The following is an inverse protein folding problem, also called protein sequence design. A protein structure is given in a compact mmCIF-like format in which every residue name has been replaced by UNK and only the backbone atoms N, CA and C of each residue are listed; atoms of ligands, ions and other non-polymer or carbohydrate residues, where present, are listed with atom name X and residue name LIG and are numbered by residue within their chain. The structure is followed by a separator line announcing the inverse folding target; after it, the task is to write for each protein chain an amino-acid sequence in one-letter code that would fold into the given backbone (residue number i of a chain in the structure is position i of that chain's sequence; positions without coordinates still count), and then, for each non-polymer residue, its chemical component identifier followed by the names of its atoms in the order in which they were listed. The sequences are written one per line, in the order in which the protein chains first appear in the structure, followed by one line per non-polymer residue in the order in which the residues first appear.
data_IF_307853438083
#
_entry.id   IF_307853438083
#
_cell.length_a   1.000
_cell.length_b   1.000
_cell.length_c   1.000
_cell.angle_alpha   90.00
_cell.angle_beta   90.00
_cell.angle_gamma   90.00
#
_symmetry.space_group_name_H-M   'P 1'
#
loop_
_entity.id
_entity.type
_entity.pdbx_description
1 polymer ?
#
# COMPACT_ATOMS: atom_id res chain seq x y z
N UNK A 1 1.99 3.50 -3.36
CA UNK A 1 1.74 4.42 -2.72
C UNK A 1 2.35 5.72 -3.49
N UNK A 2 1.60 6.33 -4.37
CA UNK A 2 2.17 7.46 -4.84
C UNK A 2 1.16 8.08 -3.81
N UNK A 3 2.26 8.84 -2.61
CA UNK A 3 1.77 10.27 -2.11
C UNK A 3 2.07 11.37 -2.96
N UNK A 4 3.06 10.83 -4.11
CA UNK A 4 3.93 12.02 -5.08
C UNK A 4 2.97 12.31 -6.02
N UNK A 5 1.81 11.95 -6.38
CA UNK A 5 1.66 13.10 -7.61
C UNK A 5 0.03 14.13 -7.37
N UNK A 6 -0.49 13.77 -6.62
CA UNK A 6 -1.34 14.95 -6.28
C UNK A 6 -1.62 15.37 -5.00
N UNK A 7 -1.28 17.17 -5.30
CA UNK A 7 -1.16 17.75 -3.89
C UNK A 7 0.23 17.97 -3.12
N UNK A 8 1.68 18.11 -3.58
CA UNK A 8 2.63 18.97 -3.20
C UNK A 8 2.98 20.21 -4.05
N UNK A 9 1.65 20.79 -5.18
CA UNK A 9 2.23 21.50 -5.88
C UNK A 9 1.87 23.20 -5.38
N UNK A 10 0.78 23.29 -4.50
CA UNK A 10 0.94 24.37 -4.22
C UNK A 10 0.84 24.31 -2.73
N UNK A 11 1.48 24.85 -1.89
CA UNK A 11 1.52 25.74 -0.16
C UNK A 11 2.42 25.25 0.17
N UNK A 12 3.17 26.04 0.89
CA UNK A 12 4.49 25.86 1.60
C UNK A 12 5.92 25.73 1.42
N UNK A 13 6.79 26.43 0.22
CA UNK A 13 7.79 26.40 -0.31
C UNK A 13 8.68 27.78 0.49
N UNK A 14 8.49 27.66 1.84
CA UNK A 14 8.85 28.69 2.77
C UNK A 14 8.79 27.74 4.21
N UNK A 15 10.27 27.54 4.69
CA UNK A 15 10.64 26.28 5.93
C UNK A 15 11.50 25.72 5.75
N UNK A 16 13.01 26.13 6.28
CA UNK A 16 14.18 25.21 6.69
C UNK A 16 14.14 24.46 7.31
N UNK A 17 13.22 23.86 7.49
CA UNK A 17 13.43 22.70 8.23
C UNK A 17 12.63 21.21 8.13
N UNK A 18 14.05 20.87 7.89
CA UNK A 18 14.15 19.00 7.06
C UNK A 18 12.71 17.78 7.98
N UNK A 19 11.63 18.50 7.92
CA UNK A 19 10.52 17.33 8.75
C UNK A 19 9.11 17.31 7.61
N UNK A 20 8.54 16.09 6.81
CA UNK A 20 7.96 16.41 6.29
C UNK A 20 5.99 17.07 6.51
N UNK A 21 5.62 17.28 6.07
CA UNK A 21 3.80 18.14 6.59
C UNK A 21 3.43 17.22 7.28
N UNK A 22 2.97 17.80 8.22
CA UNK A 22 1.45 17.08 8.58
C UNK A 22 0.35 17.27 7.85
N UNK A 23 -0.57 15.82 7.63
CA UNK A 23 -1.56 15.52 7.05
C UNK A 23 -3.00 16.00 8.10
N UNK A 24 -3.10 17.20 8.13
CA UNK A 24 -4.33 17.70 8.85
C UNK A 24 -4.56 17.76 10.23
N UNK A 25 -4.57 16.91 10.84
CA UNK A 25 -4.34 16.70 12.73
C UNK A 25 -3.32 15.76 13.10
N UNK A 26 -3.04 14.96 12.21
CA UNK A 26 -1.66 13.76 12.04
C UNK A 26 -0.40 14.13 11.27
N UNK A 27 0.51 13.57 12.53
CA UNK A 27 1.73 13.58 11.70
C UNK A 27 1.69 13.17 10.20
N UNK A 28 2.78 12.94 9.59
CA UNK A 28 2.81 12.71 8.36
C UNK A 28 2.95 10.51 8.80
N UNK A 29 4.33 10.85 9.57
CA UNK A 29 4.55 9.76 10.02
C UNK A 29 2.73 8.47 10.52
N UNK A 30 2.31 9.24 11.01
CA UNK A 30 1.23 8.65 12.01
C UNK A 30 0.25 8.24 10.51
N UNK A 31 -0.34 9.32 9.63
CA UNK A 31 -0.62 8.94 8.19
C UNK A 31 -0.29 7.95 7.51
N UNK A 32 0.96 7.93 7.35
CA UNK A 32 1.76 6.58 6.48
C UNK A 32 2.00 5.57 7.22
N UNK A 33 2.22 5.32 8.39
CA UNK A 33 1.93 4.22 9.10
C UNK A 33 0.43 3.54 8.98
N UNK A 34 -0.44 4.32 9.44
CA UNK A 34 -2.23 3.56 9.28
C UNK A 34 -2.29 3.43 8.00
N UNK A 35 -2.00 3.98 6.69
CA UNK A 35 -1.82 3.30 5.39
C UNK A 35 -1.45 2.34 5.24
N UNK A 36 -0.17 2.42 5.27
CA UNK A 36 0.64 0.94 5.22
C UNK A 36 0.27 -0.31 5.50
N UNK A 37 -0.43 -0.37 6.81
CA UNK A 37 -1.44 -1.33 7.26
C UNK A 37 -2.81 -1.92 6.16
N UNK A 38 -3.25 -0.79 5.64
CA UNK A 38 -3.82 -0.79 4.31
C UNK A 38 -3.33 -1.81 3.34
N UNK A 39 -2.37 -1.20 3.10
CA UNK A 39 -1.44 -2.02 2.05
C UNK A 39 -0.75 -3.31 2.44
N UNK A 40 -0.47 -3.30 3.58
CA UNK A 40 -0.09 -5.07 4.13
C UNK A 40 -1.58 -5.64 4.12
N UNK A 41 -2.70 -5.43 4.48
CA UNK A 41 -3.69 -6.14 4.62
C UNK A 41 -3.94 -6.28 3.34
N UNK A 42 -3.90 -5.71 2.42
CA UNK A 42 -4.15 -6.30 0.68
C UNK A 42 -3.08 -7.04 0.60
N UNK A 43 -2.04 -7.09 0.27
CA UNK A 43 -0.87 -8.22 0.02
C UNK A 43 -0.86 -9.37 0.67
N UNK A 44 -1.40 -9.36 1.91
CA UNK A 44 -1.35 -10.22 2.70
C UNK A 44 -2.45 -11.05 2.31
N UNK A 45 -3.82 -10.24 1.64
CA UNK A 45 -4.99 -11.41 1.18
C UNK A 45 -4.59 -11.53 0.00
N UNK A 46 -4.40 -11.23 -0.85
CA UNK A 46 -3.57 -11.48 -2.28
C UNK A 46 -2.42 -12.81 -2.34
N UNK A 47 -1.76 -12.63 -0.99
CA UNK A 47 -0.71 -14.28 -0.84
C UNK A 47 -1.88 -15.19 -0.43
N UNK A 48 -2.60 -14.59 0.16
CA UNK A 48 -3.55 -16.19 0.95
C UNK A 48 -4.60 -16.73 0.01
N UNK A 49 -4.84 -15.85 -0.92
CA UNK A 49 -5.82 -15.85 -1.91
C UNK A 49 -5.43 -15.36 -3.67
N UNK A 50 -4.50 -16.13 -3.79
CA UNK A 50 -4.04 -16.00 -4.86
C UNK A 50 -5.08 -15.46 -6.43
N UNK A 51 -6.00 -16.27 -6.56
CA UNK A 51 -6.53 -16.17 -7.35
C UNK A 51 -8.25 -15.33 -7.11
N UNK A 52 -8.04 -14.56 -5.66
CA UNK A 52 -8.98 -13.22 -5.39
C UNK A 52 -8.95 -12.55 -6.82
N UNK A 53 -10.34 -11.75 -6.65
CA UNK A 53 -10.50 -10.28 -7.96
C UNK A 53 -9.30 -9.04 -7.45
N UNK A 54 -8.03 -9.28 -8.09
CA UNK A 54 -7.44 -8.03 -7.71
C UNK A 54 -8.17 -6.80 -7.68
N UNK A 55 -9.14 -6.25 -8.62
CA UNK A 55 -10.01 -4.72 -8.35
C UNK A 55 -10.81 -4.93 -7.28
N UNK A 56 -11.55 -5.97 -6.64
CA UNK A 56 -12.15 -6.12 -5.29
C UNK A 56 -11.30 -5.83 -4.63
N UNK A 57 -10.31 -6.82 -3.85
CA UNK A 57 -9.36 -6.45 -2.91
C UNK A 57 -8.80 -4.91 -3.26
N UNK A 58 -8.78 -4.40 -4.14
CA UNK A 58 -7.88 -2.44 -4.54
C UNK A 58 -9.04 -1.84 -3.95
N UNK A 59 -10.57 -2.21 -4.16
CA UNK A 59 -11.36 -0.96 -3.77
C UNK A 59 -11.19 -1.45 -2.51
N UNK A 60 -11.13 -2.50 -1.94
CA UNK A 60 -11.09 -2.59 -0.49
C UNK A 60 -10.26 -2.02 -0.08
N UNK A 61 -8.56 -1.75 -0.11
CA UNK A 61 -7.10 -0.89 -0.06
C UNK A 61 -7.90 0.66 -0.10
N UNK A 62 -8.37 0.88 -1.33
CA UNK A 62 -8.59 2.26 -1.07
C UNK A 62 -9.84 3.17 -0.17
N UNK A 63 -10.81 1.97 -0.02
CA UNK A 63 -11.63 2.22 0.54
C UNK A 63 -10.75 2.36 2.56
N UNK A 64 -9.90 1.17 2.69
CA UNK A 64 -9.51 1.87 4.07
C UNK A 64 -8.10 3.14 4.07
N UNK A 65 -7.68 3.38 2.85
CA UNK A 65 -7.06 4.55 2.84
C UNK A 65 -7.90 5.90 3.02
N UNK A 66 -8.91 5.85 2.50
CA UNK A 66 -9.87 6.99 2.90
C UNK A 66 -10.11 7.19 4.03
N UNK A 67 -10.91 5.84 4.69
CA UNK A 67 -11.32 6.02 5.90
C UNK A 67 -9.64 6.56 6.74
N UNK A 68 -8.76 5.75 6.59
CA UNK A 68 -7.74 6.55 7.38
C UNK A 68 -7.29 8.15 7.11
N UNK A 69 -7.55 8.57 5.80
CA UNK A 69 -7.09 9.71 5.30
C UNK A 69 -8.16 10.74 6.39
N UNK A 70 -9.86 10.45 6.11
CA UNK A 70 -10.86 10.47 7.08
C UNK A 70 -10.60 11.17 8.08
N UNK A 71 -10.01 10.10 8.87
CA UNK A 71 -9.30 10.49 10.43
C UNK A 71 -8.63 11.46 10.81
N UNK A 72 -7.86 11.86 9.99
CA UNK A 72 -6.55 12.55 9.52
C UNK A 72 -6.92 14.10 9.03
N UNK A 73 -7.99 14.06 8.02
CA UNK A 73 -8.53 15.37 7.75
C UNK A 73 -9.36 16.24 8.77
N UNK A 74 -9.90 15.49 9.99
CA UNK A 74 -10.94 16.30 10.85
C UNK A 74 -12.11 17.07 10.16
N UNK A 75 -12.19 17.18 8.62
CA UNK A 75 -13.75 17.44 8.13
C UNK A 75 -13.07 18.03 7.02
N UNK A 76 -11.59 18.61 7.28
CA UNK A 76 -11.25 19.88 6.18
C UNK A 76 -11.21 19.31 4.78
N UNK A 77 -11.26 18.29 3.91
CA UNK A 77 -11.79 17.39 3.00
C UNK A 77 -12.83 16.30 3.23
N UNK A 78 -13.75 16.41 1.78
CA UNK A 78 -15.14 16.16 1.71
C UNK A 78 -14.44 14.48 1.38
N UNK A 79 -15.34 13.51 1.44
CA UNK A 79 -15.05 12.49 1.10
C UNK A 79 -14.93 12.07 -0.24
N UNK A 80 -15.52 12.70 -1.04
CA UNK A 80 -15.03 12.79 -2.49
C UNK A 80 -14.12 13.36 -2.96
N UNK A 81 -13.51 14.34 -2.13
CA UNK A 81 -12.45 15.18 -2.40
C UNK A 81 -10.68 13.72 -2.00
N UNK A 82 -10.87 13.30 -1.06
CA UNK A 82 -10.76 12.24 -0.24
C UNK A 82 -10.17 10.89 -1.22
N UNK A 83 -11.50 10.35 -1.78
CA UNK A 83 -11.49 9.56 -2.58
C UNK A 83 -11.25 9.56 -4.18
N UNK A 84 -10.85 11.15 -4.40
CA UNK A 84 -10.52 11.55 -5.98
C UNK A 84 -8.64 11.65 -5.55
N UNK A 85 -8.47 11.86 -4.52
CA UNK A 85 -6.93 11.65 -4.18
C UNK A 85 -6.41 10.65 -4.21
N UNK A 86 -7.50 9.50 -3.43
CA UNK A 86 -6.81 7.75 -3.38
C UNK A 86 -6.89 7.55 -4.64
N UNK A 87 -7.89 7.88 -5.52
CA UNK A 87 -7.92 6.75 -6.98
C UNK A 87 -7.30 7.35 -7.87
N UNK A 88 -6.14 8.66 -7.48
CA UNK A 88 -5.22 8.51 -8.61
C UNK A 88 -3.55 8.54 -8.16
N UNK A 89 -3.80 8.11 -6.94
CA UNK A 89 -2.86 7.65 -6.28
C UNK A 89 -2.57 6.16 -6.37
N UNK A 90 -3.35 5.52 -6.58
CA UNK A 90 -3.67 3.67 -6.11
C UNK A 90 -4.24 2.96 -7.49
N UNK A 91 -3.42 2.69 -8.42
CA UNK A 91 -3.50 2.37 -9.71
C UNK A 91 -3.30 1.18 -9.32
N UNK A 92 -5.00 0.48 -10.29
CA UNK A 92 -4.96 -0.98 -10.50
C UNK A 92 -3.88 -1.79 -11.36
N UNK A 93 -3.28 -1.19 -12.02
CA UNK A 93 -1.95 -1.83 -12.21
C UNK A 93 -0.80 -2.05 -12.08
N UNK A 94 -0.61 -0.53 -10.66
CA UNK A 94 0.59 -0.95 -9.85
C UNK A 94 0.40 -1.60 -8.85
N UNK A 95 -1.14 -2.06 -7.82
CA UNK A 95 -0.95 -2.38 -7.38
C UNK A 95 -1.03 -4.18 -7.62
N UNK A 96 -2.16 -4.73 -8.67
CA UNK A 96 -2.55 -6.34 -9.31
C UNK A 96 -0.83 -6.46 -10.24
N UNK A 97 -0.37 -5.62 -10.66
CA UNK A 97 0.54 -7.08 -11.49
C UNK A 97 2.37 -6.31 -10.93
N UNK A 98 2.74 -4.99 -10.23
CA UNK A 98 3.86 -4.72 -10.30
C UNK A 98 3.96 -5.29 -8.96
N UNK A 99 2.97 -5.04 -7.88
CA UNK A 99 3.13 -5.73 -6.21
C UNK A 99 3.64 -4.50 -5.92
N UNK A 100 3.56 -3.01 -6.07
CA UNK A 100 3.95 -1.75 -5.49
C UNK A 100 5.30 -1.43 -5.18
N UNK A 101 6.26 -1.62 -5.58
CA UNK A 101 7.77 -1.15 -5.69
C UNK A 101 7.93 0.06 -6.53
N UNK A 102 7.81 1.29 -5.69
CA UNK A 102 7.89 2.48 -6.52
C UNK A 102 8.99 2.91 -7.03
N UNK A 103 9.03 3.31 -8.69
CA UNK A 103 10.29 3.71 -9.33
C UNK A 103 9.81 5.52 -9.06
N UNK A 104 11.05 6.21 -8.65
CA UNK A 104 10.60 7.89 -8.76
C UNK A 104 10.24 7.86 -9.97
N UNK A 105 9.38 8.33 -10.71
CA UNK A 105 8.91 9.40 -12.15
C UNK A 105 9.65 10.68 -11.73
N UNK A 106 9.77 11.23 -12.36
CA UNK A 106 10.93 12.23 -12.72
C UNK A 106 9.45 13.07 -13.30
N UNK A 107 9.58 14.37 -13.14
CA UNK A 107 8.77 15.12 -14.35
C UNK A 107 9.97 15.75 -15.55
N UNK A 108 9.45 15.62 -16.91
CA UNK A 108 9.75 15.79 -17.54
C UNK A 108 10.98 17.24 -18.08
N UNK A 109 11.03 17.85 -17.23
CA UNK A 109 11.42 19.61 -16.89
C UNK A 109 12.57 19.75 -15.94
N UNK A 110 13.12 18.40 -14.84
CA UNK A 110 14.27 18.46 -14.09
C UNK A 110 14.77 17.23 -14.58
N UNK A 111 16.47 17.29 -14.87
CA UNK A 111 17.29 16.16 -14.70
C UNK A 111 17.67 16.06 -13.33
N UNK A 112 16.94 15.24 -12.81
CA UNK A 112 17.30 15.07 -11.22
C UNK A 112 18.31 13.54 -10.70
N UNK A 113 17.82 12.48 -11.87
CA UNK A 113 19.12 11.87 -12.31
C UNK A 113 19.26 11.49 -13.54
N UNK A 114 20.15 10.49 -14.15
CA UNK A 114 20.71 10.03 -15.32
C UNK A 114 19.36 10.08 -16.74
N UNK A 115 19.19 10.24 -17.87
CA UNK A 115 18.53 9.44 -18.53
C UNK A 115 18.36 8.02 -18.50
N UNK A 116 19.27 7.06 -18.46
CA UNK A 116 19.64 6.07 -18.36
C UNK A 116 18.43 5.32 -16.77
N UNK A 117 18.22 6.19 -16.10
CA UNK A 117 17.57 5.78 -14.87
C UNK A 117 16.16 4.86 -15.10
N UNK A 118 15.67 5.37 -15.60
CA UNK A 118 14.14 4.56 -15.86
C UNK A 118 14.10 3.04 -15.80
N UNK A 119 15.42 3.09 -17.15
CA UNK A 119 15.54 1.77 -18.08
C UNK A 119 15.71 0.60 -16.96
N UNK A 120 17.05 1.63 -16.19
CA UNK A 120 17.77 0.49 -14.65
C UNK A 120 16.89 0.14 -14.11
N UNK A 121 16.35 1.00 -13.42
CA UNK A 121 15.18 0.99 -12.45
C UNK A 121 14.27 -0.48 -12.64
N UNK A 122 13.63 -0.34 -13.96
CA UNK A 122 12.77 -1.03 -14.98
C UNK A 122 13.79 -2.33 -14.90
N UNK A 123 14.93 -2.46 -14.61
CA UNK A 123 15.68 -4.00 -14.24
C UNK A 123 15.54 -4.33 -13.07
N UNK A 124 15.79 -3.79 -11.95
CA UNK A 124 15.95 -3.73 -10.79
C UNK A 124 14.90 -4.41 -10.12
N UNK A 125 13.82 -4.14 -10.93
CA UNK A 125 12.08 -4.20 -10.06
C UNK A 125 11.47 -5.49 -11.54
N UNK A 126 12.00 -5.91 -12.58
CA UNK A 126 11.48 -6.65 -13.22
C UNK A 126 11.17 -8.22 -12.69
N UNK A 127 12.39 -9.01 -12.24
CA UNK A 127 11.91 -9.77 -11.61
C UNK A 127 11.03 -9.96 -10.75
N UNK A 128 10.96 -9.16 -10.22
CA UNK A 128 9.24 -9.10 -8.39
C UNK A 128 8.55 -8.93 -9.65
N UNK A 129 8.22 -8.11 -10.38
CA UNK A 129 7.25 -7.86 -10.91
C UNK A 129 6.46 -8.83 -11.36
N UNK A 130 7.44 -9.72 -12.34
CA UNK A 130 6.89 -10.93 -13.61
C UNK A 130 6.30 -11.92 -12.11
N UNK A 131 7.41 -12.26 -11.58
CA UNK A 131 6.86 -13.30 -10.52
C UNK A 131 5.61 -12.98 -9.97
N UNK A 132 5.50 -11.69 -8.99
CA UNK A 132 4.12 -11.17 -8.61
C UNK A 132 2.86 -11.16 -9.53
N UNK A 133 3.02 -10.91 -11.33
CA UNK A 133 2.07 -11.08 -12.26
C UNK A 133 1.77 -12.24 -11.82
N UNK A 134 2.63 -13.51 -11.80
CA UNK A 134 2.25 -14.76 -12.09
C UNK A 134 1.60 -15.73 -11.00
N UNK A 135 2.32 -15.25 -9.95
CA UNK A 135 1.69 -15.76 -8.62
C UNK A 135 1.84 -15.17 -7.31
N UNK A 136 0.88 -14.51 -7.15
CA UNK A 136 0.72 -13.65 -5.80
C UNK A 136 1.09 -14.13 -4.27
N UNK A 137 1.12 -15.39 -4.61
CA UNK A 137 1.83 -16.04 -3.22
C UNK A 137 2.86 -17.14 -3.50
N UNK A 138 3.58 -17.04 -4.12
CA UNK A 138 5.01 -17.08 -4.59
C UNK A 138 6.00 -17.18 -3.30
N UNK A 139 6.40 -18.07 -2.60
CA UNK A 139 7.36 -17.45 -1.40
C UNK A 139 8.45 -16.78 -1.37
N UNK A 140 8.94 -16.76 -2.72
CA UNK A 140 10.49 -16.13 -2.97
C UNK A 140 9.89 -14.51 -3.29
N UNK A 141 8.75 -13.84 -3.37
CA UNK A 141 8.16 -12.96 -3.32
C UNK A 141 9.03 -11.56 -2.24
N UNK A 142 9.57 -12.35 -1.00
CA UNK A 142 9.58 -11.90 0.13
C UNK A 142 11.44 -11.38 -0.01
N UNK A 143 12.07 -12.35 -0.71
CA UNK A 143 13.29 -12.11 -1.07
C UNK A 143 13.70 -11.06 -2.30
N UNK A 144 12.84 -11.29 -3.01
CA UNK A 144 13.19 -10.45 -4.76
C UNK A 144 12.15 -9.26 -4.53
N UNK A 145 11.38 -9.30 -3.50
CA UNK A 145 10.93 -7.24 -3.26
C UNK A 145 12.26 -6.84 -2.41
N UNK A 146 12.72 -7.35 -1.65
CA UNK A 146 14.12 -6.85 -0.51
C UNK A 146 14.94 -6.60 -1.28
N UNK A 147 15.21 -7.63 -2.44
CA UNK A 147 16.39 -7.43 -3.58
C UNK A 147 16.25 -6.36 -4.65
N UNK A 148 14.87 -6.51 -5.32
CA UNK A 148 14.52 -5.01 -5.94
C UNK A 148 14.53 -3.67 -5.46
N UNK A 149 14.09 -3.55 -4.26
CA UNK A 149 14.00 -2.16 -3.36
C UNK A 149 15.48 -1.86 -3.45
N UNK A 150 16.34 -2.67 -3.21
CA UNK A 150 18.10 -2.56 -2.86
C UNK A 150 18.72 -2.01 -4.07
N UNK A 151 17.86 -2.66 -5.22
CA UNK A 151 18.69 -2.24 -6.33
C UNK A 151 18.23 -1.13 -7.08
N UNK A 152 16.92 -0.64 -6.44
CA UNK A 152 16.42 0.53 -6.67
C UNK A 152 17.27 1.54 -5.84
N UNK A 153 17.83 1.13 -4.37
CA UNK A 153 18.12 2.28 -3.42
C UNK A 153 19.74 2.86 -3.79
N UNK A 154 20.10 1.57 -4.69
CA UNK A 154 21.67 1.84 -5.34
C UNK A 154 21.81 2.45 -6.33
N UNK A 155 20.40 2.60 -6.91
CA UNK A 155 20.86 3.15 -8.46
C UNK A 155 20.23 4.84 -8.34
N UNK A 156 19.15 5.33 -7.14
CA UNK A 156 19.18 6.46 -6.64
C UNK A 156 20.38 6.83 -5.71
N UNK A 157 20.76 6.56 -5.34
CA UNK A 157 22.57 6.89 -4.43
C UNK A 157 23.33 7.17 -5.43
N UNK A 158 23.29 6.69 -6.76
CA UNK A 158 24.41 7.04 -7.40
C UNK A 158 24.14 7.33 -8.60
N UNK A 159 22.89 7.62 -8.76
CA UNK A 159 22.25 8.39 -10.36
C UNK A 159 21.31 9.79 -10.26
N UNK A 160 21.25 9.91 -8.58
CA UNK A 160 20.35 10.81 -8.40
C UNK A 160 20.47 11.97 -7.67
N UNK A 161 20.12 12.80 -7.87
CA UNK A 161 20.48 14.02 -6.56
C UNK A 161 18.93 15.07 -6.30
N UNK A 162 18.58 13.80 -5.36
CA UNK A 162 17.20 14.07 -5.04
C UNK A 162 17.36 15.43 -3.64
N UNK A 163 16.39 16.74 -3.74
CA UNK A 163 16.43 17.17 -2.22
C UNK A 163 16.01 16.32 -1.26
N UNK A 164 16.15 16.88 -0.11
CA UNK A 164 16.60 16.05 1.24
C UNK A 164 14.94 15.55 1.39
N UNK A 165 13.92 16.52 1.23
CA UNK A 165 12.51 15.82 1.57
C UNK A 165 12.14 15.16 0.87
N UNK A 166 12.69 14.96 -0.74
CA UNK A 166 11.89 14.01 -1.44
C UNK A 166 12.87 12.78 -1.43
N UNK A 167 14.31 12.89 -1.14
CA UNK A 167 15.04 11.96 -0.36
C UNK A 167 14.66 11.29 0.60
N UNK A 168 13.95 11.78 1.48
CA UNK A 168 13.78 11.58 2.74
C UNK A 168 11.87 10.55 2.81
N UNK A 169 11.19 11.11 1.75
CA UNK A 169 10.17 9.75 1.17
C UNK A 169 10.25 8.93 0.18
N UNK A 170 11.35 8.78 -0.48
CA UNK A 170 12.19 7.71 -0.75
C UNK A 170 12.53 6.70 -0.24
N UNK A 171 13.34 7.36 0.65
CA UNK A 171 13.94 5.88 2.17
C UNK A 171 12.70 5.89 2.57
N UNK A 172 11.86 6.37 2.80
CA UNK A 172 10.57 5.54 3.66
C UNK A 172 10.03 4.70 2.62
N UNK A 173 9.61 4.47 1.22
CA UNK A 173 9.13 4.00 0.25
C UNK A 173 10.27 2.86 0.42
N UNK A 174 11.68 2.88 0.47
CA UNK A 174 12.04 1.88 0.10
C UNK A 174 12.92 1.34 1.07
N UNK A 175 12.23 1.72 2.26
CA UNK A 175 12.69 0.93 3.51
C UNK A 175 12.64 -0.42 3.91
N UNK A 176 13.03 -0.98 4.81
CA UNK A 176 12.86 -2.84 5.39
C UNK A 176 11.89 -2.86 5.53
N UNK A 177 10.69 -2.02 4.99
CA UNK A 177 9.19 -2.89 5.29
C UNK A 177 8.85 -3.18 4.18
N UNK A 178 8.04 -5.05 4.31
CA UNK A 178 7.78 -5.66 2.62
C UNK A 178 6.61 -6.44 3.32
N UNK A 179 5.59 -6.56 2.53
CA UNK A 179 4.56 -7.17 3.56
C UNK A 179 4.43 -8.52 2.78
N UNK A 180 5.59 -8.89 1.81
CA UNK A 180 5.40 -10.17 1.39
C UNK A 180 6.29 -11.11 2.01
N UNK A 181 6.86 -10.84 3.69
CA UNK A 181 7.85 -11.25 4.50
C UNK A 181 7.03 -11.86 5.75
N UNK A 182 7.04 -12.63 6.35
CA UNK A 182 6.12 -13.15 7.35
C UNK A 182 5.91 -11.87 8.76
N UNK A 183 6.92 -11.38 8.98
CA UNK A 183 7.08 -10.40 9.78
C UNK A 183 7.29 -8.78 9.17
N UNK A 184 6.21 -9.09 8.42
CA UNK A 184 6.26 -7.83 7.15
C UNK A 184 7.85 -6.51 7.03
N UNK A 185 8.78 -7.27 6.91
CA UNK A 185 10.77 -6.92 6.77
C UNK A 185 10.83 -7.45 5.86
N UNK A 186 12.20 -7.14 5.20
CA UNK A 186 13.14 -7.76 4.66
C UNK A 186 14.12 -8.24 5.38
N UNK A 187 14.60 -9.64 4.43
CA UNK A 187 15.46 -10.53 4.94
C UNK A 187 16.73 -10.07 6.07
N UNK A 188 17.13 -10.63 6.90
CA UNK A 188 17.93 -9.48 7.88
C UNK A 188 18.08 -8.20 7.89
N UNK A 189 16.88 -7.55 8.03
CA UNK A 189 16.86 -6.61 8.40
C UNK A 189 16.85 -6.14 9.83
N UNK A 190 17.60 -5.21 10.79
CA UNK A 190 18.14 -5.04 12.45
C UNK A 190 17.09 -4.45 12.99
N UNK A 191 17.23 -3.98 14.43
CA UNK A 191 16.50 -2.82 14.97
C UNK A 191 14.99 -3.06 14.78
N UNK A 192 13.82 -1.50 15.08
CA UNK A 192 12.89 -1.62 15.27
C UNK A 192 12.18 -1.12 13.45
N UNK A 193 10.91 -1.48 13.28
CA UNK A 193 10.44 -1.09 12.18
C UNK A 193 10.28 0.59 12.03
N UNK A 194 9.83 1.56 11.04
CA UNK A 194 9.98 2.76 11.00
C UNK A 194 8.59 3.41 11.80
N UNK A 195 7.44 2.36 12.21
CA UNK A 195 6.40 2.83 12.40
C UNK A 195 6.15 2.16 14.03
N UNK A 196 7.42 1.66 14.02
CA UNK A 196 7.67 1.12 15.71
C UNK A 196 7.31 2.12 16.97
N UNK A 197 6.18 2.21 17.76
CA UNK A 197 5.88 3.36 18.88
C UNK A 197 4.91 4.27 18.00
N UNK A 198 4.63 4.34 16.83
CA UNK A 198 3.71 5.34 15.99
C UNK A 198 2.18 5.36 16.11
N UNK A 199 1.67 6.15 16.61
CA UNK A 199 0.61 6.48 17.18
C UNK A 199 -0.15 5.47 15.58
N UNK A 200 -1.12 4.78 16.01
CA UNK A 200 -2.12 4.64 15.29
C UNK A 200 -3.78 5.07 14.92
N UNK A 201 -3.76 5.42 13.77
CA UNK A 201 -4.91 6.71 13.08
C UNK A 201 -5.67 5.71 11.97
N UNK A 202 -5.48 4.54 11.73
CA UNK A 202 -6.27 3.01 11.21
C UNK A 202 -7.85 3.56 11.55
N UNK A 203 -8.22 3.76 13.00
CA UNK A 203 -9.43 3.37 13.56
C UNK A 203 -9.95 1.62 13.29
N UNK A 204 -10.93 2.02 12.37
CA UNK A 204 -12.04 0.61 12.25
C UNK A 204 -11.59 0.20 10.42
N UNK A 205 -10.74 1.28 9.78
CA UNK A 205 -10.45 1.37 8.54
C UNK A 205 -10.05 -0.42 8.19
N UNK A 206 -9.43 -0.86 8.74
CA UNK A 206 -9.39 -2.67 8.70
C UNK A 206 -10.07 -3.51 8.47
N UNK A 207 -11.52 -2.85 9.35
CA UNK A 207 -13.11 -3.72 8.66
C UNK A 207 -12.96 -4.27 7.24
N UNK A 208 -12.48 -3.71 6.46
CA UNK A 208 -12.60 -4.24 4.45
C UNK A 208 -12.08 -5.66 4.29
N UNK A 209 -10.71 -5.49 5.56
CA UNK A 209 -10.16 -6.82 5.08
C UNK A 209 -10.62 -7.69 5.96
N UNK A 210 -11.08 -7.72 7.25
CA UNK A 210 -11.50 -8.70 7.94
C UNK A 210 -13.11 -9.18 7.70
N UNK A 211 -13.38 -8.36 6.88
CA UNK A 211 -14.52 -9.24 6.14
C UNK A 211 -14.52 -10.69 5.51
N UNK A 212 -13.55 -11.11 5.14
CA UNK A 212 -13.57 -12.17 3.97
C UNK A 212 -13.12 -13.70 5.18
N UNK A 213 -14.07 -13.60 6.11
CA UNK A 213 -14.62 -14.71 6.21
C UNK A 213 -16.13 -14.91 6.19
N UNK A 214 -16.65 -13.87 5.33
CA UNK A 214 -17.98 -13.88 4.39
C UNK A 214 -18.24 -14.93 3.66
N UNK A 215 -17.80 -16.21 4.21
CA UNK A 215 -18.84 -16.63 3.18
C UNK A 215 -20.71 -16.38 3.87
N UNK A 216 -21.09 -15.62 2.40
CA UNK A 216 -22.27 -14.97 2.77
C UNK A 216 -23.15 -15.42 4.00
N UNK A 217 -23.86 -15.62 5.29
CA UNK A 217 -24.51 -16.40 5.74
C UNK A 217 -25.62 -16.49 5.42
N UNK A 218 -26.19 -15.84 4.52
CA UNK A 218 -27.10 -15.64 4.30
C UNK A 218 -27.92 -16.61 3.39
N UNK A 219 -27.04 -17.51 2.82
CA UNK A 219 -27.10 -18.60 2.01
C UNK A 219 -26.99 -20.29 2.46
N UNK A 220 -26.09 -19.93 3.54
CA UNK A 220 -26.34 -21.30 4.39
C UNK A 220 -27.19 -20.72 5.54
N UNK A 221 -27.96 -19.92 6.15
CA UNK A 221 -28.72 -20.19 6.95
C UNK A 221 -30.02 -20.59 5.95
N UNK A 222 -30.42 -19.75 5.18
CA UNK A 222 -31.33 -20.34 4.63
C UNK A 222 -31.91 -21.69 4.02
N UNK A 223 -30.56 -22.37 3.54
CA UNK A 223 -30.50 -23.64 3.44
C UNK A 223 -30.80 -24.57 4.58
N UNK A 224 -30.09 -24.36 6.01
CA UNK A 224 -30.03 -25.41 7.40
C UNK A 224 -31.17 -24.58 8.00
N UNK A 225 -32.30 -23.47 7.03
CA UNK A 225 -33.70 -23.36 7.96
C UNK A 225 -34.33 -24.52 7.31
N UNK A 226 -34.64 -24.23 5.45
CA UNK A 226 -35.39 -25.36 4.53
C UNK A 226 -35.08 -26.71 5.37
N UNK A 227 -33.89 -27.21 5.30
CA UNK A 227 -33.76 -28.25 6.00
C UNK A 227 -34.07 -28.89 7.20
N UNK A 228 -33.98 -28.06 8.21
CA UNK A 228 -34.77 -28.05 9.41
C UNK A 228 -36.22 -28.42 9.50
N UNK A 229 -36.99 -26.95 8.58
CA UNK A 229 -38.44 -26.71 8.33
C UNK A 229 -38.60 -28.41 7.41
N UNK A 230 -38.37 -29.03 6.76
CA UNK A 230 -38.13 -30.26 6.07
C UNK A 230 -38.36 -31.47 7.07
N UNK A 231 -37.61 -31.67 7.73
CA UNK A 231 -37.33 -32.91 8.83
C UNK A 231 -38.51 -32.83 9.62
N UNK A 232 -39.27 -31.53 10.36
CA UNK A 232 -40.49 -31.47 11.54
C UNK A 232 -41.45 -31.38 9.84
N UNK A 233 -41.65 -31.62 8.94
CA UNK A 233 -42.68 -31.82 8.21
C UNK A 233 -43.13 -33.27 8.20
N UNK A 234 -42.22 -34.27 8.13
CA UNK A 234 -42.34 -35.23 7.88
C UNK A 234 -42.47 -36.42 8.94
N UNK A 235 -43.05 -35.99 10.38
CA UNK A 235 -43.62 -36.73 11.30
C UNK A 235 -44.85 -36.73 11.68
N UNK A 236 -46.05 -36.84 11.41
CA UNK A 236 -47.10 -37.71 11.46
C UNK A 236 -47.53 -38.79 10.13
#
# INVERSE_FOLDING_TARGET
MIFFNILFACVFFVGNDAALPNVGSCTFMEYYCSARKCSTAFFKTLQKYPKANCGAELSNLKNCMVDTLKVCSEGALTESQIRGIIDKSVKEEQQCMDGSIEIPTMPPAVSICSSSFSSEADTCVRSFHQKFAKDKSDPTLCSENAEAKRCVRNLIDSDCNFPSQAKEIIDLGLSDYNPFCADNRDPGSTGNDQCYGVQDKSGDALKYFNAAAGIKPGVLHTLLFVFFLSLFLFKA
#
